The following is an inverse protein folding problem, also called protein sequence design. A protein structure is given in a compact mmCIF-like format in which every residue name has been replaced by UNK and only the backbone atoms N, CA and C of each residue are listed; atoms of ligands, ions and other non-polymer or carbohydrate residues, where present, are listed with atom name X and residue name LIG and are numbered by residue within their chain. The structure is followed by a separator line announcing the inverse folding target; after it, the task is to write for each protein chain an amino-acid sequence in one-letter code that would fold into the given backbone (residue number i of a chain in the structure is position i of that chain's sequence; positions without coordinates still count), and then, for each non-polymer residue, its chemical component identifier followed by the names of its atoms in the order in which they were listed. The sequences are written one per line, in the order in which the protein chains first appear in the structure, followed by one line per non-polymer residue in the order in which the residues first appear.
data_IF_507220548851
#
_entry.id   IF_507220548851
#
_cell.length_a   1.000
_cell.length_b   1.000
_cell.length_c   1.000
_cell.angle_alpha   90.00
_cell.angle_beta   90.00
_cell.angle_gamma   90.00
#
_symmetry.space_group_name_H-M   'P 1'
#
loop_
_entity.id
_entity.type
_entity.pdbx_description
1 polymer ?
#
# COMPACT_ATOMS: atom_id res chain seq x y z
N UNK A 1 -8.71 -24.12 -14.31
CA UNK A 1 -7.49 -23.11 -15.49
C UNK A 1 -7.68 -21.87 -15.91
N UNK A 2 -8.56 -21.37 -16.39
CA UNK A 2 -8.81 -20.45 -16.76
C UNK A 2 -8.87 -18.58 -15.99
N UNK A 3 -9.17 -19.14 -14.75
CA UNK A 3 -9.51 -18.18 -13.60
C UNK A 3 -7.74 -17.79 -13.17
N UNK A 4 -7.05 -19.12 -13.16
CA UNK A 4 -5.77 -19.27 -12.39
C UNK A 4 -4.63 -18.49 -13.37
N UNK A 5 -5.47 -18.18 -14.57
CA UNK A 5 -4.06 -17.21 -15.78
C UNK A 5 -4.64 -16.02 -15.83
N UNK A 6 -6.34 -15.70 -15.26
CA UNK A 6 -6.32 -14.43 -15.37
C UNK A 6 -5.73 -13.76 -14.33
N UNK A 7 -5.92 -13.72 -12.89
CA UNK A 7 -5.03 -13.69 -11.95
C UNK A 7 -3.78 -13.36 -11.81
N UNK A 8 -2.86 -14.37 -12.72
CA UNK A 8 -2.10 -14.20 -12.89
C UNK A 8 -1.13 -13.04 -13.76
N UNK A 9 -1.99 -12.89 -14.84
CA UNK A 9 -2.10 -11.35 -15.65
C UNK A 9 -2.74 -10.56 -14.69
N UNK A 10 -3.48 -10.40 -14.33
CA UNK A 10 -3.31 -9.12 -13.77
C UNK A 10 -2.39 -8.93 -12.22
N UNK A 11 -1.88 -9.58 -11.49
CA UNK A 11 -0.63 -9.38 -10.93
C UNK A 11 0.13 -9.05 -11.57
N UNK A 12 0.70 -9.42 -12.64
CA UNK A 12 1.65 -9.11 -13.62
C UNK A 12 1.16 -7.60 -14.43
N UNK A 13 -0.32 -6.67 -14.15
CA UNK A 13 -0.34 -5.67 -14.19
C UNK A 13 0.19 -4.85 -13.50
N UNK A 14 -0.55 -5.18 -12.03
CA UNK A 14 -0.45 -4.37 -10.97
C UNK A 14 0.84 -3.89 -10.77
N UNK A 15 1.91 -4.78 -10.77
CA UNK A 15 3.61 -5.11 -10.85
C UNK A 15 3.68 -3.96 -11.43
N UNK A 16 3.44 -3.87 -12.98
CA UNK A 16 3.90 -2.53 -14.02
C UNK A 16 3.39 -1.15 -13.42
N UNK A 17 2.13 -1.51 -12.66
CA UNK A 17 1.64 0.19 -12.47
C UNK A 17 2.53 0.42 -11.21
N UNK A 18 2.74 -0.19 -10.31
CA UNK A 18 3.21 -0.07 -9.38
C UNK A 18 4.87 0.24 -9.35
N UNK A 19 5.24 -0.19 -10.43
CA UNK A 19 6.95 -0.11 -10.48
C UNK A 19 7.67 -0.08 -11.91
N UNK A 20 6.63 0.16 -12.72
CA UNK A 20 6.74 0.49 -13.83
C UNK A 20 8.11 0.91 -14.15
N UNK A 21 8.45 1.96 -13.47
CA UNK A 21 9.64 3.12 -14.30
C UNK A 21 10.74 2.92 -12.87
N UNK A 22 10.73 1.75 -12.27
CA UNK A 22 12.13 1.04 -11.41
C UNK A 22 11.66 -0.66 -12.15
N UNK A 23 12.88 -0.72 -12.94
CA UNK A 23 13.30 -1.72 -13.62
C UNK A 23 13.51 -2.82 -12.51
N UNK A 24 14.37 -2.62 -11.60
CA UNK A 24 15.40 -3.41 -11.10
C UNK A 24 14.20 -4.02 -9.93
N UNK A 25 12.96 -2.78 -9.07
CA UNK A 25 12.14 -3.79 -8.47
C UNK A 25 11.06 -4.35 -9.33
N UNK A 26 10.46 -3.74 -10.63
CA UNK A 26 9.84 -4.51 -11.12
C UNK A 26 10.12 -6.25 -12.01
N UNK A 27 11.10 -6.40 -12.30
CA UNK A 27 11.75 -7.43 -12.22
C UNK A 27 11.72 -8.76 -11.22
N UNK A 28 12.20 -7.83 -10.19
CA UNK A 28 12.21 -9.17 -8.42
C UNK A 28 10.89 -8.99 -8.63
N UNK A 29 10.15 -8.14 -8.54
CA UNK A 29 8.56 -8.50 -7.99
C UNK A 29 7.70 -9.80 -9.31
N UNK A 30 8.38 -9.86 -10.72
CA UNK A 30 7.77 -9.97 -11.37
C UNK A 30 8.64 -12.31 -10.75
N UNK A 31 9.88 -11.88 -10.49
CA UNK A 31 10.00 -13.13 -10.21
C UNK A 31 10.20 -13.90 -9.04
N UNK A 32 9.32 -13.00 -8.23
CA UNK A 32 8.63 -13.71 -6.44
C UNK A 32 7.33 -14.08 -7.12
N UNK A 33 6.75 -13.15 -8.36
CA UNK A 33 4.82 -14.07 -8.55
C UNK A 33 5.40 -15.55 -9.40
N UNK A 34 6.03 -14.92 -10.05
CA UNK A 34 6.79 -16.59 -11.32
C UNK A 34 6.66 -17.59 -9.49
N UNK A 35 8.04 -17.78 -8.96
CA UNK A 35 8.03 -18.45 -7.70
C UNK A 35 7.22 -18.94 -7.33
N UNK A 36 6.22 -17.89 -6.11
CA UNK A 36 5.22 -18.35 -6.19
C UNK A 36 4.12 -19.34 -6.38
N UNK A 37 3.53 -18.83 -7.95
CA UNK A 37 2.78 -20.11 -8.91
C UNK A 37 3.48 -21.50 -8.96
N UNK A 38 4.85 -21.36 -8.99
CA UNK A 38 5.51 -22.48 -9.31
C UNK A 38 5.81 -23.33 -7.73
N UNK A 39 5.75 -23.23 -6.89
CA UNK A 39 5.75 -23.79 -5.72
C UNK A 39 4.25 -23.97 -5.55
N UNK A 40 3.13 -23.37 -5.69
CA UNK A 40 1.99 -23.61 -5.53
C UNK A 40 1.48 -24.64 -6.49
N UNK A 41 1.91 -24.78 -7.87
CA UNK A 41 1.89 -26.31 -8.89
C UNK A 41 2.23 -27.17 -8.30
N UNK A 42 3.22 -27.04 -7.70
CA UNK A 42 4.31 -27.97 -6.70
C UNK A 42 3.79 -28.64 -5.96
N UNK A 43 2.71 -28.05 -5.00
CA UNK A 43 2.32 -28.44 -3.51
C UNK A 43 1.02 -28.81 -3.08
N UNK A 44 0.36 -29.68 -4.72
CA UNK A 44 -0.90 -30.96 -4.89
C UNK A 44 -1.60 -29.92 -3.50
N UNK A 45 -2.00 -28.90 -4.00
CA UNK A 45 -3.49 -27.93 -3.48
C UNK A 45 -4.73 -28.95 -3.24
N UNK A 46 -5.63 -29.04 -2.34
CA UNK A 46 -7.09 -29.07 -2.78
C UNK A 46 -7.82 -28.11 -3.07
N UNK A 47 -8.82 -27.81 -3.63
CA UNK A 47 -9.70 -26.90 -4.29
C UNK A 47 -9.94 -25.82 -3.78
N UNK A 48 -10.44 -25.58 -2.18
CA UNK A 48 -10.65 -24.49 -1.52
C UNK A 48 -9.20 -23.91 -1.13
N UNK A 49 -7.77 -24.36 -0.99
CA UNK A 49 -6.42 -23.71 -0.51
C UNK A 49 -6.38 -23.23 -1.85
N UNK A 50 -6.34 -23.54 -3.48
CA UNK A 50 -6.85 -22.98 -4.27
C UNK A 50 -7.47 -21.73 -5.11
N UNK A 51 -8.37 -21.69 -4.52
CA UNK A 51 -9.47 -20.50 -4.38
C UNK A 51 -8.64 -19.16 -3.11
N UNK A 52 -8.61 -19.84 -1.90
CA UNK A 52 -7.84 -18.94 -1.17
C UNK A 52 -6.08 -18.37 -1.36
N UNK A 53 -5.43 -19.55 -1.85
CA UNK A 53 -4.38 -18.91 -3.20
C UNK A 53 -4.59 -17.44 -3.80
N UNK A 54 -5.88 -18.11 -4.86
CA UNK A 54 -6.66 -17.33 -5.78
C UNK A 54 -6.45 -15.51 -5.70
N UNK A 55 -7.69 -15.62 -4.35
CA UNK A 55 -7.75 -14.83 -4.20
C UNK A 55 -6.77 -13.48 -2.94
N UNK A 56 -6.10 -14.25 -2.68
CA UNK A 56 -5.11 -14.03 -1.70
C UNK A 56 -3.87 -13.11 -3.25
N UNK A 57 -3.67 -13.55 -4.33
CA UNK A 57 -3.09 -13.32 -5.41
C UNK A 57 -3.56 -11.95 -5.74
N UNK A 58 -4.99 -11.80 -5.72
CA UNK A 58 -5.80 -10.85 -6.03
C UNK A 58 -6.03 -9.71 -5.36
N UNK A 59 -5.78 -9.99 -4.18
CA UNK A 59 -5.88 -8.66 -2.58
C UNK A 59 -4.33 -8.28 -2.85
N UNK A 60 -3.51 -8.86 -3.25
CA UNK A 60 -1.84 -8.91 -3.72
C UNK A 60 -1.67 -7.80 -4.61
N UNK A 61 -2.32 -7.93 -5.57
CA UNK A 61 -2.53 -6.99 -6.97
C UNK A 61 -3.42 -5.98 -6.41
N UNK A 62 -4.38 -6.13 -5.83
CA UNK A 62 -5.18 -4.58 -5.62
C UNK A 62 -4.68 -3.81 -4.41
N UNK A 63 -3.37 -4.80 -3.73
CA UNK A 63 -2.76 -3.65 -2.77
C UNK A 63 -1.69 -3.23 -3.58
N UNK A 64 -0.74 -3.63 -3.97
CA UNK A 64 0.27 -2.91 -5.30
C UNK A 64 -0.22 -2.06 -5.44
N UNK A 65 -1.43 -2.12 -6.31
CA UNK A 65 -1.89 -1.05 -7.58
C UNK A 65 -2.35 0.25 -6.68
N UNK A 66 -3.30 0.16 -5.38
CA UNK A 66 -3.95 0.96 -4.84
C UNK A 66 -2.98 1.37 -3.31
N UNK A 67 -1.87 0.96 -2.93
CA UNK A 67 -1.40 1.62 -1.86
C UNK A 67 0.17 1.81 -1.78
N UNK A 68 0.78 0.98 -3.04
CA UNK A 68 2.09 1.28 -3.05
C UNK A 68 1.90 2.50 -4.16
N UNK A 69 3.11 3.57 -4.17
CA UNK A 69 3.35 4.32 -4.89
C UNK A 69 4.47 4.84 -5.40
N UNK A 70 5.49 4.95 -6.26
CA UNK A 70 6.96 5.02 -6.27
C UNK A 70 7.03 6.78 -6.40
N UNK A 71 8.32 6.91 -5.34
CA UNK A 71 9.05 8.70 -5.84
C UNK A 71 9.85 8.41 -6.75
N UNK A 72 10.06 9.32 -7.38
CA UNK A 72 11.52 9.70 -8.46
C UNK A 72 11.83 10.89 -7.66
N UNK A 73 13.10 11.14 -8.11
CA UNK A 73 13.86 12.06 -7.51
C UNK A 73 13.61 13.17 -8.85
N UNK A 74 13.59 14.03 -8.45
CA UNK A 74 13.46 15.50 -9.76
C UNK A 74 14.92 15.81 -9.38
N UNK A 75 15.35 15.48 -10.59
CA UNK A 75 17.17 16.20 -10.62
C UNK A 75 17.07 17.60 -10.76
N UNK A 76 16.12 18.24 -11.31
CA UNK A 76 16.11 19.82 -11.08
C UNK A 76 16.13 20.26 -9.62
N UNK A 77 15.36 19.64 -8.82
CA UNK A 77 14.67 20.26 -7.84
C UNK A 77 15.04 19.80 -6.44
N UNK A 78 16.16 19.20 -6.15
CA UNK A 78 16.42 17.83 -5.30
C UNK A 78 14.90 17.27 -4.28
N UNK A 79 13.94 16.93 -5.36
CA UNK A 79 12.72 16.55 -4.45
C UNK A 79 12.43 15.33 -5.19
N UNK A 80 11.63 14.65 -4.32
CA UNK A 80 11.04 13.49 -4.89
C UNK A 80 9.50 13.97 -4.99
N UNK A 81 9.22 12.97 -6.46
CA UNK A 81 8.04 13.62 -7.06
C UNK A 81 6.74 12.10 -6.93
N UNK A 82 6.23 12.07 -6.18
CA UNK A 82 5.13 10.83 -6.21
C UNK A 82 4.37 10.59 -7.73
N UNK A 83 4.53 9.02 -7.93
CA UNK A 83 3.55 8.68 -9.12
C UNK A 83 2.04 8.08 -8.86
N UNK A 84 1.32 8.99 -8.61
CA UNK A 84 -0.26 9.27 -7.61
C UNK A 84 -0.82 8.67 -9.01
N UNK A 85 -1.62 7.66 -9.40
CA UNK A 85 -2.30 7.26 -10.28
C UNK A 85 -3.61 6.98 -9.99
N UNK A 86 -4.61 6.92 -10.94
CA UNK A 86 -5.54 6.85 -10.80
C UNK A 86 -6.81 5.59 -9.98
N UNK A 87 -5.94 4.99 -9.88
CA UNK A 87 -6.22 3.66 -8.83
C UNK A 87 -5.63 3.79 -7.46
N UNK A 88 -4.80 4.64 -7.13
CA UNK A 88 -4.54 5.06 -5.72
C UNK A 88 -5.45 5.06 -5.30
N UNK A 89 -5.19 4.73 -4.03
CA UNK A 89 -6.75 4.75 -2.81
C UNK A 89 -5.57 6.74 -1.95
N UNK A 90 -6.37 7.45 -2.14
CA UNK A 90 -6.41 8.65 -1.45
C UNK A 90 -7.06 8.89 -0.32
N UNK A 91 -6.20 8.20 0.55
CA UNK A 91 -6.97 8.77 1.94
C UNK A 91 -8.03 10.01 2.35
N UNK A 92 -9.40 9.88 2.43
CA UNK A 92 -9.86 10.76 2.59
C UNK A 92 -9.48 11.40 4.55
N UNK A 93 -9.11 12.48 4.39
CA UNK A 93 -8.55 12.01 6.04
C UNK A 93 -9.27 13.50 6.23
N UNK A 94 -10.88 13.31 6.24
CA UNK A 94 -11.87 14.02 6.78
C UNK A 94 -12.57 14.14 8.22
N UNK A 95 -12.22 12.39 8.32
CA UNK A 95 -12.72 12.02 9.65
C UNK A 95 -11.63 12.23 10.44
N UNK A 96 -10.43 12.02 10.52
CA UNK A 96 -9.39 12.88 11.44
C UNK A 96 -9.26 13.76 12.06
N UNK A 97 -9.50 15.09 11.33
CA UNK A 97 -9.91 16.29 11.35
C UNK A 97 -10.95 16.49 12.23
N UNK A 98 -12.16 15.47 12.22
CA UNK A 98 -13.56 15.77 13.22
C UNK A 98 -13.07 15.41 14.51
N UNK A 99 -12.42 14.39 14.59
CA UNK A 99 -12.06 13.75 16.29
C UNK A 99 -10.90 14.66 16.92
N UNK A 100 -10.54 15.66 16.70
CA UNK A 100 -10.04 17.32 17.06
C UNK A 100 -10.42 18.48 17.58
N UNK A 101 -11.93 18.32 16.79
CA UNK A 101 -12.79 19.31 17.43
C UNK A 101 -13.79 19.34 18.55
N UNK A 102 -13.40 18.50 18.83
CA UNK A 102 -14.25 17.29 20.61
C UNK A 102 -13.44 17.93 21.53
N UNK A 103 -11.94 18.00 21.51
CA UNK A 103 -10.80 18.23 22.45
C UNK A 103 -10.88 19.53 22.38
N UNK A 104 -11.19 20.54 22.08
CA UNK A 104 -10.64 21.56 22.50
C UNK A 104 -11.96 22.50 23.59
N UNK A 105 -11.04 22.80 24.47
CA UNK A 105 -11.10 23.58 25.89
C UNK A 105 -11.91 23.42 26.77
N UNK A 106 -12.02 22.67 27.87
CA UNK A 106 -11.98 22.39 28.86
C UNK A 106 -11.16 22.82 30.26
N UNK A 107 -10.13 23.85 29.58
CA UNK A 107 -9.44 24.86 30.39
C UNK A 107 -9.85 26.43 30.42
N UNK A 108 -11.00 26.63 30.46
CA UNK A 108 -11.93 28.07 31.58
C UNK A 108 -12.55 27.79 32.47
N UNK A 109 -11.38 28.02 33.47
CA UNK A 109 -11.79 28.47 35.16
C UNK A 109 -11.27 27.55 35.83
N UNK A 110 -9.69 28.04 36.06
CA UNK A 110 -8.65 27.52 37.56
C UNK A 110 -7.72 28.67 37.33
N UNK A 111 -7.88 29.83 38.65
CA UNK A 111 -7.00 30.92 38.53
C UNK A 111 -5.20 30.43 38.14
N UNK A 112 -4.50 31.49 37.99
CA UNK A 112 -3.65 31.33 38.03
C UNK A 112 -2.54 30.26 38.96
N UNK A 113 -1.70 29.56 38.68
CA UNK A 113 -0.70 29.06 39.67
C UNK A 113 0.57 28.01 37.99
N UNK A 114 1.94 29.36 38.45
CA UNK A 114 2.83 28.58 37.42
C UNK A 114 3.06 27.48 37.54
N UNK A 115 2.66 27.18 36.11
CA UNK A 115 3.36 25.67 35.64
C UNK A 115 5.01 25.83 35.58
N UNK A 116 5.78 25.35 36.51
CA UNK A 116 7.42 25.07 36.10
C UNK A 116 7.43 23.79 35.41
N UNK A 117 7.95 24.33 33.84
CA UNK A 117 8.28 23.04 32.82
C UNK A 117 10.30 22.53 33.76
N UNK A 118 9.58 21.46 33.54
CA UNK A 118 10.67 20.45 34.00
C UNK A 118 11.51 20.38 32.37
N UNK A 119 13.18 20.89 33.47
CA UNK A 119 14.25 20.79 32.46
C UNK A 119 14.92 19.61 33.09
N UNK A 120 15.04 18.77 32.13
CA UNK A 120 16.51 17.54 32.57
C UNK A 120 16.89 17.54 30.56
#
# INVERSE_FOLDING_TARGET
MSAVRSVYRELFRATRVAFGEDLRMLTAARSQIVQGFRQDQTAQLSEDELQQKLQHAKDVGLFLRRNIVQGKKNEENDAYVLNIHKDTELGDNDSVKKGNKDKKNTLSGAEASSFKCCSS
#
